data_IF_768967064405
#
_entry.id   IF_768967064405
#
_cell.length_a   1.000
_cell.length_b   1.000
_cell.length_c   1.000
_cell.angle_alpha   90.00
_cell.angle_beta   90.00
_cell.angle_gamma   90.00
#
_symmetry.space_group_name_H-M   'P 1'
#
loop_
_entity.id
_entity.type
_entity.pdbx_description
1 polymer ?
#
# COMPACT_ATOMS: atom_id res chain seq x y z
N UNK A 1 -7.70 26.72 -3.26
CA UNK A 1 -8.57 26.59 -1.36
C UNK A 1 -6.95 26.22 -1.10
N UNK A 2 -6.41 26.71 -0.16
CA UNK A 2 -5.10 26.41 0.49
C UNK A 2 -5.32 26.26 2.17
N UNK A 3 -5.64 25.04 2.48
CA UNK A 3 -5.13 24.10 3.53
C UNK A 3 -4.61 24.63 4.45
N UNK A 4 -4.70 25.65 5.38
CA UNK A 4 -3.57 26.18 6.18
C UNK A 4 -3.71 25.12 7.19
N UNK A 5 -2.83 24.26 7.48
CA UNK A 5 -2.23 23.08 8.09
C UNK A 5 -2.32 23.74 9.63
N UNK A 6 -3.31 23.34 10.70
CA UNK A 6 -3.05 23.81 12.21
C UNK A 6 -1.47 23.46 13.06
N UNK A 7 -1.44 24.77 13.17
CA UNK A 7 0.31 24.57 13.44
C UNK A 7 0.55 23.78 15.46
N UNK A 8 -1.07 24.04 16.01
CA UNK A 8 -1.57 23.49 17.30
C UNK A 8 -1.56 21.72 17.86
N UNK A 9 -1.49 21.26 16.33
CA UNK A 9 -1.74 19.74 16.59
C UNK A 9 -0.49 19.17 16.42
N UNK A 10 0.21 18.11 17.78
CA UNK A 10 1.17 17.11 17.68
C UNK A 10 1.55 16.45 16.05
N UNK A 11 2.29 17.14 15.01
CA UNK A 11 2.77 16.29 13.88
C UNK A 11 2.73 14.67 14.39
N UNK A 12 1.83 13.88 13.76
CA UNK A 12 1.46 12.80 13.85
C UNK A 12 2.78 11.97 12.83
N UNK A 13 2.89 10.69 12.66
CA UNK A 13 3.49 10.38 11.99
C UNK A 13 2.78 9.22 11.33
N UNK A 14 3.52 9.27 9.99
CA UNK A 14 2.40 7.95 8.86
C UNK A 14 3.51 7.17 8.44
N UNK A 15 2.87 5.37 9.00
CA UNK A 15 3.40 4.38 8.43
C UNK A 15 2.53 3.68 7.60
N UNK A 16 3.34 2.56 6.86
CA UNK A 16 2.50 1.53 5.95
C UNK A 16 3.11 0.24 6.76
N UNK A 17 1.88 -0.79 6.81
CA UNK A 17 1.77 -2.04 7.38
C UNK A 17 1.32 -2.48 6.19
N UNK A 18 1.17 -4.13 6.32
CA UNK A 18 0.41 -5.39 6.18
C UNK A 18 0.88 -6.30 6.63
N UNK A 19 -0.21 -7.00 6.81
CA UNK A 19 -0.23 -8.22 7.91
C UNK A 19 -0.97 -9.22 6.85
N UNK A 20 -0.47 -10.52 7.32
CA UNK A 20 -1.21 -12.07 6.43
C UNK A 20 -1.05 -12.78 7.54
N UNK A 21 -1.40 -14.12 7.06
CA UNK A 21 -1.25 -15.34 8.07
C UNK A 21 -0.42 -16.06 8.21
N UNK A 22 0.70 -15.18 7.16
CA UNK A 22 2.01 -15.84 7.32
C UNK A 22 2.96 -14.75 8.13
N UNK A 23 2.39 -14.00 8.64
CA UNK A 23 3.17 -12.61 9.23
C UNK A 23 3.00 -11.20 8.70
N UNK A 24 3.48 -10.42 9.52
CA UNK A 24 3.69 -9.36 8.78
C UNK A 24 5.07 -8.38 7.93
N UNK A 25 4.42 -7.41 7.26
CA UNK A 25 5.06 -7.15 6.28
C UNK A 25 6.28 -6.02 7.44
N UNK A 26 7.31 -5.24 6.92
CA UNK A 26 8.23 -4.39 7.72
C UNK A 26 7.50 -3.21 7.75
N UNK A 27 7.51 -2.48 8.89
CA UNK A 27 6.92 -1.03 8.58
C UNK A 27 7.32 -0.32 8.31
N UNK A 28 6.80 0.74 7.50
CA UNK A 28 7.86 2.01 6.66
C UNK A 28 7.05 3.22 6.49
N UNK A 29 8.07 3.86 7.53
CA UNK A 29 7.83 5.04 7.45
C UNK A 29 7.67 6.42 6.57
N UNK A 30 6.59 7.04 6.89
CA UNK A 30 6.71 8.30 5.65
C UNK A 30 7.31 8.83 6.26
N UNK A 31 7.80 9.91 6.01
CA UNK A 31 8.59 11.82 6.27
C UNK A 31 7.46 11.96 6.52
N UNK A 32 7.71 13.18 7.90
CA UNK A 32 6.51 13.78 8.07
C UNK A 32 6.32 15.36 6.76
N UNK A 33 4.82 15.31 6.69
CA UNK A 33 4.92 16.02 5.87
C UNK A 33 4.31 15.10 4.04
N UNK A 34 5.18 14.39 4.20
CA UNK A 34 4.78 13.45 2.46
C UNK A 34 3.54 13.63 2.41
N UNK A 35 2.54 13.67 1.09
CA UNK A 35 1.65 13.53 0.63
C UNK A 35 1.76 11.86 -0.28
N UNK A 36 1.29 11.07 0.16
CA UNK A 36 1.46 9.51 -0.31
C UNK A 36 0.88 9.63 -1.72
N UNK A 37 1.49 10.11 -2.85
CA UNK A 37 0.85 9.81 -4.16
C UNK A 37 1.13 8.68 -4.96
N UNK A 38 0.97 7.97 -6.05
CA UNK A 38 1.06 6.69 -6.76
C UNK A 38 2.49 6.55 -6.55
N UNK A 39 3.36 7.48 -7.36
CA UNK A 39 4.83 7.51 -7.39
C UNK A 39 5.41 6.87 -6.16
N UNK A 40 4.95 7.92 -4.94
CA UNK A 40 5.00 7.43 -3.59
C UNK A 40 4.71 6.19 -3.59
N UNK A 41 4.04 5.74 -3.26
CA UNK A 41 3.40 4.68 -3.17
C UNK A 41 4.38 3.47 -3.87
N UNK A 42 4.06 3.64 -5.20
CA UNK A 42 4.82 2.45 -5.85
C UNK A 42 6.62 2.53 -5.22
N UNK A 43 7.15 3.12 -5.58
CA UNK A 43 8.81 3.16 -5.28
C UNK A 43 8.77 2.91 -3.89
N UNK A 44 8.13 3.18 -3.06
CA UNK A 44 8.45 3.29 -1.46
C UNK A 44 7.82 2.18 -0.75
N UNK A 45 6.57 1.56 -1.13
CA UNK A 45 5.84 0.68 -0.71
C UNK A 45 5.91 -0.60 -1.74
N UNK A 46 5.24 -0.24 -2.63
CA UNK A 46 4.97 -1.46 -3.42
C UNK A 46 6.01 -2.43 -3.54
N UNK A 47 7.55 -1.79 -4.67
CA UNK A 47 8.97 -2.12 -5.04
C UNK A 47 9.55 -2.90 -3.67
N UNK A 48 9.59 -2.14 -2.59
CA UNK A 48 10.05 -2.93 -1.69
C UNK A 48 8.81 -3.56 -0.80
N UNK A 49 8.22 -3.98 -1.02
CA UNK A 49 7.19 -4.90 -0.65
C UNK A 49 7.47 -6.37 -1.39
N UNK A 50 7.20 -6.04 -2.39
CA UNK A 50 6.96 -7.14 -3.71
C UNK A 50 8.96 -8.26 -3.65
N UNK A 51 10.01 -7.17 -3.33
CA UNK A 51 11.15 -7.49 -3.30
C UNK A 51 11.88 -7.69 -2.23
N UNK A 52 11.21 -7.66 -0.74
CA UNK A 52 11.82 -7.94 0.70
C UNK A 52 10.75 -8.98 1.06
N UNK A 53 9.49 -8.43 1.53
CA UNK A 53 8.16 -8.77 2.39
C UNK A 53 8.07 -9.92 1.55
N UNK A 54 7.28 -10.06 0.29
CA UNK A 54 6.90 -11.03 -0.47
C UNK A 54 7.34 -12.14 -0.34
N UNK A 55 8.89 -12.44 -0.89
CA UNK A 55 9.77 -13.39 -0.53
C UNK A 55 9.65 -14.29 0.72
N UNK A 56 9.71 -13.24 1.54
CA UNK A 56 9.85 -13.79 3.33
C UNK A 56 8.73 -14.05 3.54
N UNK A 57 7.42 -13.88 3.04
CA UNK A 57 5.88 -14.49 3.75
C UNK A 57 5.53 -15.70 2.46
N UNK A 58 6.28 -15.25 1.85
CA UNK A 58 5.39 -16.26 0.98
C UNK A 58 6.96 -16.58 0.09
N UNK A 59 7.87 -17.63 0.77
CA UNK A 59 8.43 -18.49 -0.11
C UNK A 59 8.45 -19.17 -1.06
N UNK A 60 9.33 -20.26 -1.85
CA UNK A 60 9.57 -21.15 -2.64
C UNK A 60 8.28 -20.93 -4.06
N UNK A 61 8.06 -19.71 -4.77
CA UNK A 61 7.41 -18.69 -5.56
C UNK A 61 5.45 -19.49 -4.87
N UNK A 62 5.19 -19.12 -3.65
CA UNK A 62 3.90 -19.23 -3.13
C UNK A 62 3.34 -17.58 -3.02
N UNK A 63 4.03 -16.42 -3.81
CA UNK A 63 3.20 -15.76 -4.09
C UNK A 63 2.16 -15.73 -4.85
N UNK A 64 1.64 -16.85 -5.92
CA UNK A 64 0.13 -17.11 -6.26
C UNK A 64 -0.87 -17.31 -5.20
N UNK A 65 -0.50 -17.66 -4.55
CA UNK A 65 -1.37 -18.49 -3.25
C UNK A 65 -1.89 -17.03 -2.61
N UNK A 66 -1.21 -15.53 -2.54
CA UNK A 66 -1.86 -14.21 -1.83
C UNK A 66 -2.52 -13.65 -2.87
N UNK A 67 -3.24 -12.98 -2.21
CA UNK A 67 -4.20 -11.54 -2.65
C UNK A 67 -3.81 -10.39 -1.80
N UNK A 68 -3.23 -9.56 -2.62
CA UNK A 68 -3.15 -8.19 -2.26
C UNK A 68 -4.43 -7.49 -1.75
N UNK A 69 -4.16 -6.56 -1.06
CA UNK A 69 -5.47 -5.59 -0.30
C UNK A 69 -4.74 -4.30 -0.23
N UNK A 70 -5.50 -3.69 -0.69
CA UNK A 70 -5.45 -2.10 0.01
C UNK A 70 -7.01 -1.48 -0.23
N UNK A 71 -7.58 -0.55 0.24
CA UNK A 71 -8.06 0.22 0.26
C UNK A 71 -7.71 1.51 -1.03
N UNK A 72 -9.43 2.16 -1.61
CA UNK A 72 -9.23 3.10 -2.77
C UNK A 72 -9.02 4.20 -2.63
N UNK A 73 -7.53 4.32 -1.50
CA UNK A 73 -6.91 5.66 -1.94
C UNK A 73 -7.30 6.27 -3.13
N UNK A 74 -7.04 7.18 -3.47
CA UNK A 74 -6.59 8.04 -4.88
C UNK A 74 -5.22 7.59 -5.27
N UNK A 75 -4.43 7.01 -4.84
CA UNK A 75 -2.93 6.93 -4.75
C UNK A 75 -2.58 5.37 -5.00
N UNK A 76 -3.75 4.32 -4.53
CA UNK A 76 -3.56 3.00 -4.56
C UNK A 76 -4.29 2.58 -6.13
N UNK A 77 -6.17 3.43 -6.35
CA UNK A 77 -6.38 3.03 -7.48
C UNK A 77 -5.97 4.03 -8.69
N UNK A 78 -4.69 4.74 -9.00
CA UNK A 78 -4.72 5.75 -9.48
C UNK A 78 -4.23 4.86 -11.18
N UNK A 79 -4.34 5.12 -12.21
CA UNK A 79 -3.92 4.43 -13.63
C UNK A 79 -2.09 3.95 -13.26
N UNK A 80 -1.51 4.66 -12.51
CA UNK A 80 -0.14 4.63 -13.00
C UNK A 80 0.06 3.06 -11.77
N UNK A 81 -0.59 3.39 -10.43
CA UNK A 81 -0.67 1.78 -9.78
C UNK A 81 -1.20 0.62 -10.54
N UNK A 82 -2.28 0.85 -10.98
CA UNK A 82 -2.74 -0.05 -11.43
C UNK A 82 -1.78 -1.17 -12.37
N UNK A 83 -1.40 0.32 -13.38
CA UNK A 83 -0.41 -0.15 -14.68
C UNK A 83 0.61 -0.86 -13.84
N UNK A 84 1.55 -0.34 -13.19
CA UNK A 84 2.16 -1.08 -11.97
C UNK A 84 2.12 -2.37 -11.54
N UNK A 85 0.75 -2.51 -11.09
CA UNK A 85 0.30 -3.76 -10.24
C UNK A 85 0.02 -4.99 -11.10
N UNK A 86 -0.69 -4.43 -12.64
CA UNK A 86 -0.95 -5.40 -13.47
C UNK A 86 0.48 -6.21 -14.12
N UNK A 87 1.61 -5.42 -14.15
CA UNK A 87 2.98 -5.99 -14.70
C UNK A 87 3.17 -6.62 -13.54
N UNK A 88 3.25 -6.91 -12.08
CA UNK A 88 3.41 -7.75 -11.49
C UNK A 88 2.62 -9.26 -11.36
N UNK A 89 3.86 -10.19 -11.01
CA UNK A 89 3.15 -11.33 -10.51
C UNK A 89 2.06 -12.17 -9.48
N UNK A 90 1.77 -10.80 -8.69
CA UNK A 90 0.85 -11.11 -7.80
C UNK A 90 -0.83 -11.01 -8.33
N UNK A 91 -1.50 -11.68 -7.27
CA UNK A 91 -2.60 -11.46 -7.40
C UNK A 91 -3.16 -10.18 -6.60
N UNK A 92 -3.94 -9.63 -6.64
CA UNK A 92 -4.60 -8.02 -6.02
C UNK A 92 -6.16 -8.02 -5.80
N UNK A 93 -6.69 -7.83 -5.44
CA UNK A 93 -8.40 -7.35 -5.44
C UNK A 93 -8.03 -6.06 -6.42
N UNK A 94 -9.03 -5.62 -7.36
CA UNK A 94 -9.17 -5.07 -8.09
C UNK A 94 -10.10 -3.84 -7.85
N UNK A 95 -9.97 -1.82 -8.51
CA UNK A 95 -10.96 -1.16 -7.49
C UNK A 95 -11.85 -1.77 -7.68
N UNK A 96 -12.85 -2.39 -8.50
CA UNK A 96 -14.21 -2.45 -8.73
C UNK A 96 -14.88 -3.88 -7.74
N UNK A 97 -13.62 -4.14 -6.89
CA UNK A 97 -13.77 -5.64 -6.31
C UNK A 97 -14.27 -5.53 -4.87
N UNK A 98 -13.33 -3.80 -4.58
CA UNK A 98 -13.60 -3.40 -3.40
C UNK A 98 -14.50 -2.44 -3.11
N UNK A 99 -15.05 -2.17 -1.49
CA UNK A 99 -16.43 -1.67 -1.72
C UNK A 99 -16.14 -0.53 -0.76
N UNK A 100 -15.67 0.96 -1.50
CA UNK A 100 -16.07 2.08 -1.00
C UNK A 100 -16.01 2.85 0.49
N UNK A 101 -15.29 3.16 1.46
CA UNK A 101 -15.71 3.23 2.87
C UNK A 101 -16.08 2.19 3.96
N UNK A 102 -15.42 1.22 3.06
CA UNK A 102 -15.61 -0.44 4.57
C UNK A 102 -14.61 -0.82 4.88
N UNK A 103 -14.09 0.02 5.94
CA UNK A 103 -12.98 -0.11 6.79
C UNK A 103 -13.36 -1.52 7.69
N UNK A 104 -14.25 -1.88 8.25
CA UNK A 104 -15.06 -3.11 8.57
C UNK A 104 -15.50 -4.36 7.81
N UNK A 105 -14.69 -4.34 6.42
CA UNK A 105 -14.71 -5.65 5.44
C UNK A 105 -13.49 -6.09 5.85
#
# INVERSE_FOLDING_TARGET
MIIQQDSSRRKGFMVWAGISSRGNTSIRFVAPGTKINSNYYIKHILKPFLSRDLPRLFPDGQEKKMIYHHDSAPSHVSKETIAFMNKTKINYVKPQEWMPKSPDA
#
